data_IF_624868658038
#
_entry.id   IF_624868658038
#
_cell.length_a   1.000
_cell.length_b   1.000
_cell.length_c   1.000
_cell.angle_alpha   90.00
_cell.angle_beta   90.00
_cell.angle_gamma   90.00
#
_symmetry.space_group_name_H-M   'P 1'
#
loop_
_entity.id
_entity.type
_entity.pdbx_description
1 polymer ?
#
# COMPACT_ATOMS: atom_id res chain seq x y z
N UNK A 1 9.83 -5.26 1.90
CA UNK A 1 10.76 -3.97 1.44
C UNK A 1 11.78 -3.62 2.13
N UNK A 2 13.45 -3.77 1.46
CA UNK A 2 14.17 -3.38 2.54
C UNK A 2 14.12 -2.12 2.61
N UNK A 3 14.56 -1.66 3.73
CA UNK A 3 14.75 -0.58 4.68
C UNK A 3 15.25 0.81 3.51
N UNK A 4 16.45 -0.20 3.15
CA UNK A 4 17.63 0.57 1.79
C UNK A 4 16.64 0.86 0.37
N UNK A 5 15.61 0.23 0.18
CA UNK A 5 14.43 0.31 -1.36
C UNK A 5 14.06 1.61 -1.07
N UNK A 6 12.95 1.87 1.08
CA UNK A 6 12.48 2.60 1.05
C UNK A 6 13.14 4.26 1.09
N UNK A 7 14.17 4.38 1.58
CA UNK A 7 15.32 5.44 1.42
C UNK A 7 15.28 5.63 0.01
N UNK A 8 15.57 4.74 -0.78
CA UNK A 8 15.98 5.40 -2.14
C UNK A 8 14.32 5.80 -2.89
N UNK A 9 13.58 5.39 -2.40
CA UNK A 9 12.26 5.79 -2.91
C UNK A 9 12.11 7.06 -2.87
N UNK A 10 12.09 7.52 -1.45
CA UNK A 10 12.03 8.96 -0.67
C UNK A 10 13.15 9.82 -1.58
N UNK A 11 14.20 9.72 -1.32
CA UNK A 11 15.48 10.27 -2.37
C UNK A 11 14.98 10.58 -4.05
N UNK A 12 14.39 9.69 -4.24
CA UNK A 12 14.25 9.67 -5.89
C UNK A 12 12.68 10.37 -6.06
N UNK A 13 12.16 10.85 -5.14
CA UNK A 13 10.58 11.50 -5.43
C UNK A 13 11.62 12.71 -4.57
N UNK A 14 12.44 12.91 -3.70
CA UNK A 14 13.10 14.52 -3.89
C UNK A 14 13.66 15.29 -4.58
N UNK A 15 14.57 14.28 -5.41
CA UNK A 15 15.24 14.41 -6.58
C UNK A 15 14.56 14.74 -7.47
N UNK A 16 13.30 14.05 -7.98
CA UNK A 16 12.62 14.68 -8.90
C UNK A 16 12.05 15.74 -8.58
N UNK A 17 11.72 15.83 -7.58
CA UNK A 17 11.03 17.08 -7.24
C UNK A 17 11.69 18.51 -7.12
N UNK A 18 12.72 18.33 -7.08
CA UNK A 18 13.80 19.12 -7.48
C UNK A 18 14.03 19.81 -8.76
N UNK A 19 14.27 18.17 -9.49
CA UNK A 19 14.34 18.45 -10.91
C UNK A 19 13.01 19.28 -11.67
N UNK A 20 11.89 18.68 -11.21
CA UNK A 20 10.45 20.03 -11.49
C UNK A 20 10.22 20.80 -11.56
N UNK A 21 11.39 21.74 -10.34
CA UNK A 21 11.63 22.79 -9.83
C UNK A 21 12.73 23.83 -10.94
N UNK A 22 13.60 22.48 -10.88
CA UNK A 22 14.47 23.31 -11.83
C UNK A 22 13.90 23.76 -13.24
N UNK A 23 13.27 22.71 -14.19
CA UNK A 23 12.44 22.70 -15.34
C UNK A 23 11.53 24.00 -15.39
N UNK A 24 10.95 24.68 -14.06
CA UNK A 24 10.09 25.75 -14.31
C UNK A 24 10.80 26.98 -13.83
N UNK A 25 13.00 27.01 -13.52
CA UNK A 25 13.58 28.00 -13.80
C UNK A 25 14.09 28.33 -14.89
N UNK A 26 13.60 27.05 -15.82
CA UNK A 26 14.96 27.45 -17.25
C UNK A 26 14.32 28.54 -18.02
N UNK A 27 15.37 29.50 -18.41
CA UNK A 27 15.17 30.43 -19.59
C UNK A 27 14.67 30.13 -20.94
N UNK A 28 14.22 31.17 -21.74
CA UNK A 28 13.42 30.21 -22.61
C UNK A 28 13.98 30.32 -24.08
N UNK A 29 15.73 31.15 -23.58
CA UNK A 29 16.64 30.74 -24.72
C UNK A 29 17.78 29.92 -24.47
N UNK A 30 17.92 29.05 -23.69
CA UNK A 30 18.54 28.17 -23.74
C UNK A 30 18.47 26.59 -24.26
N UNK A 31 17.29 26.40 -24.58
CA UNK A 31 16.67 24.82 -24.70
C UNK A 31 16.07 25.22 -26.23
N UNK A 32 16.37 23.98 -26.92
CA UNK A 32 15.66 23.79 -28.47
C UNK A 32 13.99 22.91 -27.80
N UNK A 33 13.74 23.21 -26.90
CA UNK A 33 12.00 22.89 -26.36
C UNK A 33 11.33 23.49 -26.44
N UNK A 34 10.14 23.56 -27.09
CA UNK A 34 9.35 24.98 -26.00
C UNK A 34 9.20 25.56 -25.07
N UNK A 35 8.97 26.17 -24.14
CA UNK A 35 9.34 26.67 -23.16
C UNK A 35 8.25 26.31 -22.03
N UNK A 36 6.66 26.12 -22.66
CA UNK A 36 5.57 25.64 -22.27
C UNK A 36 5.81 23.97 -22.14
N UNK A 37 5.97 23.77 -22.83
CA UNK A 37 5.98 21.90 -22.64
C UNK A 37 7.28 21.85 -21.43
N UNK A 38 8.35 22.52 -21.33
CA UNK A 38 8.95 22.69 -19.94
C UNK A 38 8.54 22.41 -18.80
N UNK A 39 7.50 23.73 -18.84
CA UNK A 39 7.27 24.38 -17.75
C UNK A 39 5.76 23.18 -17.17
N UNK A 40 4.91 22.74 -18.22
CA UNK A 40 4.37 21.60 -18.15
C UNK A 40 4.54 20.61 -17.04
N UNK A 41 5.93 19.78 -17.66
CA UNK A 41 6.27 18.84 -17.43
C UNK A 41 7.03 19.18 -16.36
N UNK A 42 7.80 20.26 -16.32
CA UNK A 42 7.84 20.81 -14.41
C UNK A 42 6.60 20.40 -13.19
N UNK A 43 5.84 20.91 -13.70
CA UNK A 43 3.92 21.05 -13.05
C UNK A 43 4.13 19.77 -12.50
N UNK A 44 4.09 18.79 -13.37
CA UNK A 44 3.55 17.21 -13.58
C UNK A 44 4.73 16.95 -12.66
N UNK A 45 5.19 16.93 -13.09
CA UNK A 45 6.93 16.16 -12.00
C UNK A 45 6.34 16.15 -10.84
N UNK A 46 6.39 17.97 -10.42
CA UNK A 46 6.12 18.62 -8.72
C UNK A 46 4.88 17.91 -8.55
N UNK A 47 3.59 17.47 -9.17
CA UNK A 47 2.69 17.17 -8.67
C UNK A 47 2.56 15.45 -8.55
N UNK A 48 3.50 14.66 -9.01
CA UNK A 48 3.29 13.40 -9.11
C UNK A 48 4.46 12.94 -8.12
N UNK A 49 5.47 13.46 -8.04
CA UNK A 49 6.58 13.14 -7.28
C UNK A 49 6.53 13.82 -5.55
N UNK A 50 6.11 14.97 -5.65
CA UNK A 50 5.77 16.10 -4.52
C UNK A 50 4.40 15.33 -3.81
N UNK A 51 3.43 15.27 -4.65
CA UNK A 51 2.30 14.81 -4.05
C UNK A 51 2.38 13.70 -3.24
N UNK A 52 2.53 12.98 -4.36
CA UNK A 52 3.38 10.99 -3.75
C UNK A 52 3.70 11.22 -2.94
N UNK A 53 5.10 11.43 -2.75
CA UNK A 53 6.14 11.74 -1.64
C UNK A 53 5.59 11.97 -0.24
N UNK A 54 4.37 13.22 -0.21
CA UNK A 54 4.03 13.45 0.80
C UNK A 54 2.75 13.08 1.00
N UNK A 55 2.56 12.28 0.70
CA UNK A 55 1.11 11.34 0.56
C UNK A 55 1.51 10.33 1.71
N UNK A 56 2.74 9.89 1.00
CA UNK A 56 3.38 8.74 1.20
C UNK A 56 4.45 9.01 3.01
N UNK A 57 4.81 9.82 3.25
CA UNK A 57 4.99 10.39 4.66
C UNK A 57 4.06 10.62 5.49
N UNK A 58 3.10 11.76 4.67
CA UNK A 58 1.69 11.43 5.77
C UNK A 58 1.57 10.16 6.51
N UNK A 59 1.04 9.13 5.27
CA UNK A 59 0.35 8.16 6.32
C UNK A 59 0.93 7.46 6.94
N UNK A 60 2.84 7.82 7.03
CA UNK A 60 3.64 6.89 8.00
C UNK A 60 3.48 7.95 9.15
N UNK A 61 3.39 9.20 9.09
CA UNK A 61 3.40 9.92 10.48
C UNK A 61 2.26 10.00 10.94
N UNK A 62 1.07 9.70 10.03
CA UNK A 62 -0.20 8.92 10.73
C UNK A 62 -0.58 7.97 11.54
N UNK A 63 0.61 6.94 10.81
CA UNK A 63 0.56 5.33 11.70
C UNK A 63 1.63 5.55 12.80
N UNK A 64 2.37 6.81 12.92
CA UNK A 64 3.36 6.82 13.99
C UNK A 64 2.64 7.47 14.97
N UNK A 65 1.82 8.67 14.90
CA UNK A 65 1.10 9.29 15.38
C UNK A 65 0.03 8.78 16.30
N UNK A 66 -0.65 7.86 15.72
CA UNK A 66 -2.09 6.58 16.31
C UNK A 66 -0.98 5.82 17.21
N UNK A 67 0.49 5.19 17.53
CA UNK A 67 1.22 4.22 17.84
C UNK A 67 0.31 2.72 17.03
N UNK A 68 -0.16 2.97 15.80
CA UNK A 68 -0.89 2.10 15.63
C UNK A 68 0.25 0.81 14.15
N UNK A 69 0.65 0.26 14.20
CA UNK A 69 1.75 -0.81 13.70
C UNK A 69 0.54 -1.14 12.01
N UNK A 70 1.76 -1.14 11.16
CA UNK A 70 1.11 -1.60 9.58
C UNK A 70 0.01 -2.72 9.77
N UNK A 71 0.30 -3.73 10.62
CA UNK A 71 -0.19 -5.03 10.99
C UNK A 71 -0.77 -5.29 12.22
N UNK A 72 -2.02 -5.26 12.99
CA UNK A 72 -2.02 -5.03 14.43
C UNK A 72 -2.85 -6.41 14.49
N UNK A 73 -2.76 -7.38 14.81
CA UNK A 73 -4.18 -8.34 15.26
C UNK A 73 -4.32 -7.82 16.50
N UNK A 74 -6.01 -8.02 17.03
CA UNK A 74 -6.58 -7.42 17.91
C UNK A 74 -7.26 -8.85 18.42
N UNK A 75 -8.27 -8.54 19.75
CA UNK A 75 -9.10 -9.33 20.02
C UNK A 75 -10.52 -9.54 19.05
N UNK A 76 -10.77 -8.57 18.40
CA UNK A 76 -11.54 -8.68 17.43
C UNK A 76 -11.28 -8.86 16.30
N UNK A 77 -10.24 -8.54 15.49
CA UNK A 77 -9.57 -9.16 14.42
C UNK A 77 -8.44 -8.51 13.70
N UNK A 78 -7.59 -8.59 12.61
CA UNK A 78 -6.98 -7.87 11.70
C UNK A 78 -7.29 -6.56 11.08
N UNK A 79 -6.28 -5.65 11.30
CA UNK A 79 -5.77 -4.40 10.95
C UNK A 79 -4.76 -4.18 10.04
N UNK A 80 -5.15 -3.80 8.82
CA UNK A 80 -4.12 -3.34 7.72
C UNK A 80 -3.99 -2.14 7.84
N UNK A 81 -2.58 -1.65 8.01
CA UNK A 81 -2.84 -0.12 7.64
C UNK A 81 -3.78 1.23 8.23
N UNK A 82 -3.66 0.30 9.26
CA UNK A 82 -4.97 1.16 10.34
C UNK A 82 -6.51 1.65 9.99
N UNK A 83 -6.54 0.69 9.16
CA UNK A 83 -7.73 0.52 8.38
C UNK A 83 -8.73 -0.13 9.14
N UNK A 84 -10.06 -0.16 8.37
CA UNK A 84 -11.14 -1.14 8.99
C UNK A 84 -10.92 -2.38 9.33
N UNK A 85 -11.02 -2.70 10.74
CA UNK A 85 -10.17 -4.25 11.29
C UNK A 85 -11.48 -4.98 9.67
N UNK A 86 -10.85 -6.30 10.36
CA UNK A 86 -11.09 -7.30 9.37
C UNK A 86 -11.64 -8.66 10.67
N UNK A 87 -12.61 -9.13 11.03
CA UNK A 87 -13.08 -9.50 12.03
C UNK A 87 -12.57 -11.24 12.11
N UNK A 88 -12.29 -11.89 12.65
CA UNK A 88 -11.55 -13.03 13.10
C UNK A 88 -12.95 -14.02 12.47
N UNK A 89 -14.01 -13.70 13.21
CA UNK A 89 -15.16 -14.91 12.93
C UNK A 89 -15.94 -14.81 11.27
N UNK A 90 -15.36 -13.67 10.39
CA UNK A 90 -15.02 -13.48 8.82
C UNK A 90 -13.95 -13.85 8.30
N UNK A 91 -13.23 -14.45 8.78
CA UNK A 91 -11.45 -14.93 7.99
C UNK A 91 -12.16 -16.76 7.92
N UNK A 92 -11.86 -17.70 6.90
CA UNK A 92 -11.87 -18.72 6.70
C UNK A 92 -10.06 -18.59 6.81
N UNK A 93 -9.35 -18.44 6.43
CA UNK A 93 -8.06 -18.68 6.67
C UNK A 93 -7.33 -17.65 5.67
N UNK A 94 -5.57 -17.97 6.17
CA UNK A 94 -4.70 -17.52 5.47
C UNK A 94 -3.79 -18.29 4.53
N UNK A 95 -3.37 -17.48 3.58
CA UNK A 95 -2.39 -18.68 2.31
C UNK A 95 -1.11 -17.44 2.21
N UNK A 96 -0.56 -18.18 1.83
CA UNK A 96 0.91 -17.07 1.58
C UNK A 96 0.87 -17.57 0.01
N UNK A 97 1.05 -16.36 -0.96
CA UNK A 97 1.37 -16.72 -2.46
C UNK A 97 2.45 -16.05 -2.91
N UNK A 98 2.77 -15.93 -4.01
CA UNK A 98 3.76 -15.48 -4.83
C UNK A 98 3.24 -14.33 -6.04
N UNK A 99 3.32 -13.25 -5.83
CA UNK A 99 2.62 -12.45 -6.71
C UNK A 99 3.28 -11.41 -7.86
N UNK A 100 3.93 -11.55 -8.53
CA UNK A 100 4.82 -10.23 -9.04
C UNK A 100 5.89 -10.31 -8.02
N UNK A 101 6.76 -11.60 -8.21
CA UNK A 101 7.72 -11.40 -7.73
C UNK A 101 7.82 -10.98 -5.98
N UNK A 102 6.87 -10.26 -5.60
CA UNK A 102 6.78 -10.59 -4.06
C UNK A 102 5.66 -11.47 -3.47
N UNK A 103 5.95 -11.89 -1.95
CA UNK A 103 4.94 -12.81 -1.17
C UNK A 103 4.10 -11.92 -0.16
N UNK A 104 3.13 -12.59 -0.40
CA UNK A 104 1.87 -12.07 -0.06
C UNK A 104 0.97 -12.88 0.86
N UNK A 105 0.58 -12.51 1.87
CA UNK A 105 0.06 -13.18 2.86
C UNK A 105 -1.68 -12.67 2.25
N UNK A 106 -2.41 -13.54 1.61
CA UNK A 106 -4.29 -13.08 1.84
C UNK A 106 -4.55 -13.85 2.68
N UNK A 107 -6.26 -12.93 2.96
CA UNK A 107 -7.36 -12.90 3.69
C UNK A 107 -7.86 -13.94 2.80
N UNK A 108 -8.51 -15.06 2.92
CA UNK A 108 -9.88 -15.59 2.29
C UNK A 108 -10.75 -15.55 3.24
N UNK A 109 -12.13 -15.46 3.14
CA UNK A 109 -13.09 -14.67 3.48
C UNK A 109 -14.16 -15.92 3.72
N UNK A 110 -14.96 -15.88 4.42
CA UNK A 110 -16.00 -17.09 4.73
C UNK A 110 -17.17 -16.76 3.54
N UNK A 111 -17.03 -16.06 3.30
CA UNK A 111 -18.02 -15.25 2.57
C UNK A 111 -17.61 -13.96 1.58
N UNK A 112 -16.88 -14.06 0.73
CA UNK A 112 -16.49 -13.39 -0.13
C UNK A 112 -17.31 -12.45 -0.73
N UNK A 113 -18.37 -12.98 -1.37
CA UNK A 113 -19.69 -12.29 -2.27
C UNK A 113 -20.60 -11.29 -1.18
N UNK A 114 -21.24 -12.02 0.10
CA UNK A 114 -21.79 -10.58 0.51
C UNK A 114 -20.94 -9.74 1.33
N UNK A 115 -18.98 -9.66 1.65
CA UNK A 115 -18.38 -8.91 1.89
C UNK A 115 -18.47 -7.52 0.85
N UNK A 116 -18.24 -8.13 -0.76
CA UNK A 116 -18.02 -7.17 -1.52
C UNK A 116 -19.79 -6.26 -1.69
N UNK A 117 -20.49 -7.13 -1.51
CA UNK A 117 -22.16 -6.62 -1.36
C UNK A 117 -22.48 -5.30 -0.35
N UNK A 118 -21.90 -5.94 0.86
CA UNK A 118 -21.93 -4.91 1.48
C UNK A 118 -20.50 -3.77 1.46
N UNK A 119 -19.75 -3.90 0.64
CA UNK A 119 -18.73 -2.44 0.55
C UNK A 119 -19.96 -1.20 0.03
N UNK A 120 -19.42 -0.42 0.85
CA UNK A 120 -19.97 1.41 0.10
C UNK A 120 -19.32 1.68 0.12
N UNK A 121 -18.25 1.64 -0.88
CA UNK A 121 -17.09 2.67 -1.21
C UNK A 121 -17.36 1.21 -2.68
N UNK A 122 -17.43 2.33 -3.88
CA UNK A 122 -17.24 1.91 -4.86
C UNK A 122 -15.74 1.34 -5.55
N UNK A 123 -14.98 2.36 -5.33
CA UNK A 123 -13.60 1.77 -5.63
C UNK A 123 -13.13 0.80 -4.79
N UNK A 124 -13.56 0.99 -3.17
CA UNK A 124 -12.97 -0.38 -2.40
C UNK A 124 -13.17 -1.30 -3.02
N UNK A 125 -15.22 -1.48 -3.65
CA UNK A 125 -15.46 -2.94 -3.85
C UNK A 125 -14.78 -3.49 -5.74
N UNK A 126 -14.62 -2.45 -6.32
CA UNK A 126 -13.87 -2.82 -7.35
C UNK A 126 -12.49 -3.43 -6.95
N UNK A 127 -11.75 -2.65 -6.20
CA UNK A 127 -10.59 -2.83 -5.89
C UNK A 127 -10.65 -4.53 -5.21
N UNK A 128 -11.48 -4.91 -4.22
CA UNK A 128 -11.97 -6.40 -4.01
C UNK A 128 -12.15 -7.17 -4.89
N UNK A 129 -13.61 -6.96 -5.94
CA UNK A 129 -13.46 -7.66 -7.02
C UNK A 129 -12.17 -8.14 -7.97
N UNK A 130 -11.46 -7.31 -8.09
CA UNK A 130 -9.92 -7.44 -9.12
C UNK A 130 -8.81 -8.22 -7.76
N UNK A 131 -9.08 -8.07 -6.87
CA UNK A 131 -8.30 -9.22 -5.84
C UNK A 131 -8.54 -10.35 -5.74
N UNK A 132 -10.33 -10.61 -6.15
CA UNK A 132 -10.60 -12.01 -6.24
C UNK A 132 -10.50 -12.63 -7.16
N UNK A 133 -10.52 -11.82 -8.63
CA UNK A 133 -9.94 -12.90 -9.75
C UNK A 133 -8.36 -12.61 -10.10
N UNK A 134 -7.60 -12.26 -9.70
CA UNK A 134 -6.56 -12.16 -9.45
C UNK A 134 -5.51 -12.86 -9.06
N UNK A 135 -5.45 -12.96 -7.52
CA UNK A 135 -5.13 -13.27 -6.20
C UNK A 135 -6.04 -14.51 -4.92
N UNK A 136 -6.97 -14.93 -5.92
CA UNK A 136 -8.03 -15.71 -5.11
C UNK A 136 -8.31 -15.07 -3.40
N UNK A 137 -8.09 -13.33 -3.82
CA UNK A 137 -8.67 -13.13 -2.02
C UNK A 137 -9.03 -11.97 -1.86
N UNK A 138 -9.76 -11.05 -0.93
CA UNK A 138 -10.37 -10.15 -0.83
C UNK A 138 -9.33 -8.82 -0.84
N UNK A 139 -8.30 -9.41 0.40
CA UNK A 139 -7.59 -8.69 1.13
C UNK A 139 -6.10 -9.29 1.00
N UNK A 140 -4.94 -8.66 1.13
CA UNK A 140 -4.05 -9.31 1.07
C UNK A 140 -2.64 -8.20 1.51
N UNK A 141 -1.79 -8.52 1.91
CA UNK A 141 -0.52 -7.44 2.50
C UNK A 141 0.46 -8.46 2.41
N UNK A 142 2.09 -7.42 1.86
CA UNK A 142 3.36 -8.49 1.45
C UNK A 142 3.39 -8.54 3.30
N UNK A 143 3.90 -9.98 2.97
CA UNK A 143 4.82 -10.82 4.48
C UNK A 143 5.53 -10.52 4.91
N UNK A 144 6.69 -9.15 3.79
CA UNK A 144 7.73 -8.84 5.21
C UNK A 144 7.05 -7.66 6.22
N UNK A 145 6.12 -7.17 6.08
CA UNK A 145 4.99 -6.24 7.31
C UNK A 145 5.27 -6.70 8.46
N UNK A 146 5.03 -7.86 8.57
CA UNK A 146 5.39 -8.82 10.22
C UNK A 146 6.96 -9.36 10.33
N UNK A 147 7.39 -9.05 11.28
CA UNK A 147 9.02 -9.92 10.78
C UNK A 147 8.90 -11.21 10.90
N UNK A 148 10.36 -11.52 10.50
CA UNK A 148 10.47 -12.75 10.29
C UNK A 148 10.10 -13.00 8.80
N UNK A 149 10.52 -14.36 8.93
CA UNK A 149 10.34 -15.31 7.04
C UNK A 149 8.84 -15.07 7.14
N UNK A 150 8.68 -15.24 5.35
CA UNK A 150 7.45 -15.27 5.25
C UNK A 150 6.19 -16.14 5.48
N UNK A 151 6.96 -17.44 5.91
CA UNK A 151 6.41 -18.82 6.37
C UNK A 151 6.11 -18.60 7.97
N UNK A 152 7.05 -18.14 8.59
CA UNK A 152 6.83 -17.52 9.99
C UNK A 152 5.65 -16.30 10.07
N UNK A 153 5.46 -15.46 9.23
CA UNK A 153 4.24 -14.46 9.30
C UNK A 153 3.15 -15.14 9.08
N UNK A 154 3.11 -16.37 8.06
CA UNK A 154 1.70 -17.12 7.77
C UNK A 154 1.41 -17.61 9.00
N UNK A 155 2.38 -18.40 9.74
CA UNK A 155 2.55 -19.11 11.07
C UNK A 155 1.36 -18.26 11.87
N UNK A 156 1.89 -16.99 12.07
CA UNK A 156 1.78 -16.22 13.05
C UNK A 156 0.31 -15.75 12.35
N UNK A 157 -0.16 -15.40 11.40
CA UNK A 157 -1.55 -15.57 10.97
C UNK A 157 -2.72 -16.23 11.39
N UNK A 158 -1.86 -17.73 11.03
CA UNK A 158 -2.91 -18.66 11.81
C UNK A 158 -2.76 -19.25 12.92
N UNK A 159 -2.03 -18.92 14.17
CA UNK A 159 -2.00 -18.84 15.36
C UNK A 159 -2.63 -17.90 15.90
N UNK A 160 -2.75 -16.84 14.99
CA UNK A 160 -3.88 -15.40 16.09
C UNK A 160 -5.55 -16.09 15.75
N UNK A 161 -5.50 -16.51 14.14
CA UNK A 161 -7.11 -17.01 13.93
C UNK A 161 -7.46 -18.42 14.47
N UNK A 162 -6.73 -19.47 14.71
CA UNK A 162 -6.93 -20.10 15.69
C UNK A 162 -7.35 -20.11 16.89
N UNK A 163 -6.83 -18.82 17.85
CA UNK A 163 -6.71 -18.66 19.27
C UNK A 163 -8.66 -17.94 19.11
N UNK A 164 -9.20 -17.67 17.90
CA UNK A 164 -10.35 -16.62 17.86
C UNK A 164 -11.72 -17.37 17.38
N UNK A 165 -11.30 -18.96 16.84
CA UNK A 165 -11.97 -19.97 16.72
C UNK A 165 -13.21 -20.28 17.84
#
# INVERSE_FOLDING_TARGET
>A
MNQTKKILAYLGCIAFTILGVWLLTIDDTTTMYSPWKLRFAGVLTIIFFGGGGLFMAYKKVKLLINHKKEIEFTDRGISIWGAEEILWNEIADFSLIRFKGNRLITIQMKDSEKVIANESSWIKRKTMEYNLKTINALYSFPAYMLDGRAEEALTLCKLNLAKHK
#
